data_IF_354610176464
#
_entry.id   IF_354610176464
#
_cell.length_a   1.000
_cell.length_b   1.000
_cell.length_c   1.000
_cell.angle_alpha   90.00
_cell.angle_beta   90.00
_cell.angle_gamma   90.00
#
_symmetry.space_group_name_H-M   'P 1'
#
loop_
_entity.id
_entity.type
_entity.pdbx_description
1 polymer ?
#
# COMPACT_ATOMS: atom_id res chain seq x y z
N UNK A 1 -7.93 4.76 36.82
CA UNK A 1 -6.69 4.84 36.46
C UNK A 1 -6.32 5.06 35.09
N UNK A 2 -5.27 6.20 34.78
CA UNK A 2 -5.08 6.53 33.14
C UNK A 2 -4.28 5.71 32.81
N UNK A 3 -4.01 5.11 31.65
CA UNK A 3 -2.64 3.97 31.39
C UNK A 3 -2.33 5.03 30.04
N UNK A 4 -1.69 5.91 30.63
CA UNK A 4 -0.44 6.47 29.98
C UNK A 4 -0.07 5.21 28.54
N UNK A 5 -0.01 5.17 27.36
CA UNK A 5 0.93 4.35 26.14
C UNK A 5 1.31 5.32 26.40
N UNK A 6 3.14 5.07 26.39
CA UNK A 6 4.21 5.38 26.03
C UNK A 6 4.31 5.25 24.42
N UNK A 7 4.25 6.48 23.84
CA UNK A 7 4.64 6.64 22.72
C UNK A 7 5.87 5.63 21.76
N UNK A 8 6.42 4.75 23.08
CA UNK A 8 8.02 4.40 22.98
C UNK A 8 7.91 3.02 22.64
N UNK A 9 6.94 2.47 22.28
CA UNK A 9 7.38 0.98 21.79
C UNK A 9 6.53 0.15 20.99
N UNK A 10 6.62 1.23 19.94
CA UNK A 10 6.55 0.58 18.26
C UNK A 10 7.59 0.87 17.83
N UNK A 11 8.65 0.02 17.74
CA UNK A 11 9.94 -0.05 16.92
C UNK A 11 9.82 -1.33 16.59
N UNK A 12 9.11 -2.21 15.72
CA UNK A 12 9.20 -3.09 14.60
C UNK A 12 8.95 -3.02 12.83
N UNK A 13 10.13 -2.67 12.69
CA UNK A 13 9.78 -2.87 11.10
C UNK A 13 9.22 -2.34 10.31
N UNK A 14 9.05 -1.54 9.28
CA UNK A 14 8.20 -0.82 8.05
C UNK A 14 8.12 0.67 7.47
N UNK A 15 9.62 0.95 7.19
CA UNK A 15 9.75 2.08 6.63
C UNK A 15 8.50 3.28 6.23
N UNK A 16 8.60 4.00 7.21
CA UNK A 16 7.92 5.71 7.00
C UNK A 16 9.21 6.40 6.72
N UNK A 17 9.50 6.40 5.31
CA UNK A 17 10.55 7.66 4.83
C UNK A 17 9.47 8.90 4.19
N UNK A 18 9.53 9.84 5.24
CA UNK A 18 9.33 10.63 5.40
C UNK A 18 10.63 12.01 5.14
N UNK A 19 11.02 11.98 4.27
CA UNK A 19 12.22 13.19 3.95
C UNK A 19 13.45 12.78 3.64
N UNK A 20 14.22 13.47 2.34
CA UNK A 20 15.19 14.05 2.32
C UNK A 20 16.45 12.95 2.10
N UNK A 21 16.69 12.83 0.71
CA UNK A 21 18.46 12.33 0.47
C UNK A 21 19.31 11.40 0.85
N UNK A 22 20.20 11.28 0.29
CA UNK A 22 21.50 10.20 0.00
C UNK A 22 21.59 8.88 0.72
N UNK A 23 21.27 8.33 -0.84
CA UNK A 23 22.69 6.95 -1.15
C UNK A 23 22.75 5.66 0.15
N UNK A 24 22.95 4.31 -0.71
CA UNK A 24 22.88 3.81 -1.99
C UNK A 24 22.99 2.58 -1.84
N UNK A 25 22.13 1.63 -2.83
CA UNK A 25 22.31 0.21 -3.17
C UNK A 25 22.07 0.11 -4.17
N UNK A 26 22.95 -0.40 -5.57
CA UNK A 26 22.50 -0.91 -6.73
C UNK A 26 21.93 -1.88 -6.99
N UNK A 27 20.90 -2.37 -7.37
CA UNK A 27 20.35 -2.90 -8.24
C UNK A 27 19.29 -1.63 -9.12
N UNK A 28 19.89 -1.65 -10.50
CA UNK A 28 19.72 -1.03 -11.94
C UNK A 28 18.96 -0.06 -11.77
N UNK A 29 19.29 1.28 -11.72
CA UNK A 29 19.01 2.75 -12.16
C UNK A 29 17.38 2.98 -11.79
N UNK A 30 17.38 2.73 -10.71
CA UNK A 30 15.82 3.30 -10.03
C UNK A 30 15.92 4.63 -10.40
N UNK A 31 14.86 5.36 -11.23
CA UNK A 31 14.61 6.67 -11.59
C UNK A 31 14.41 7.17 -10.10
N UNK A 32 15.20 7.69 -9.28
CA UNK A 32 14.48 8.91 -8.32
C UNK A 32 13.28 9.66 -8.40
N UNK A 33 12.33 9.04 -8.86
CA UNK A 33 11.34 9.75 -9.67
C UNK A 33 9.79 10.05 -8.36
N UNK A 34 9.04 10.60 -8.29
CA UNK A 34 8.18 10.55 -7.55
C UNK A 34 7.10 9.27 -7.94
N UNK A 35 6.96 9.02 -9.20
CA UNK A 35 6.37 7.75 -9.51
C UNK A 35 6.63 6.29 -9.14
N UNK A 36 8.36 6.44 -9.04
CA UNK A 36 8.78 5.37 -8.71
C UNK A 36 8.83 5.48 -6.80
N UNK A 37 8.84 6.22 -6.44
CA UNK A 37 8.69 5.99 -4.55
C UNK A 37 7.49 5.82 -5.02
N UNK A 38 6.13 6.19 -4.84
CA UNK A 38 4.66 6.48 -5.04
C UNK A 38 4.69 4.70 -4.63
N UNK A 39 5.33 3.67 -6.62
CA UNK A 39 5.42 2.67 -6.98
C UNK A 39 5.86 1.67 -5.74
N UNK A 40 6.92 2.04 -5.03
CA UNK A 40 7.48 0.98 -4.42
C UNK A 40 6.38 1.24 -2.47
N UNK A 41 5.88 2.61 -1.85
CA UNK A 41 5.20 2.16 -1.28
C UNK A 41 3.92 1.79 -1.73
N UNK A 42 2.91 1.46 -2.97
CA UNK A 42 2.13 0.63 -3.51
C UNK A 42 2.77 -0.80 -3.12
N UNK A 43 3.83 -1.11 -3.60
CA UNK A 43 4.36 -2.47 -3.43
C UNK A 43 4.63 -3.00 -1.77
N UNK A 44 5.23 -2.65 -1.29
CA UNK A 44 5.30 -1.92 0.12
C UNK A 44 3.69 -2.29 1.17
N UNK A 45 2.99 -1.48 0.56
CA UNK A 45 2.05 -1.76 1.04
C UNK A 45 0.71 -3.42 1.15
N UNK A 46 0.78 -3.54 -0.07
CA UNK A 46 0.31 -4.70 -0.52
C UNK A 46 0.90 -5.57 0.09
N UNK A 47 2.09 -6.00 0.06
CA UNK A 47 3.02 -6.98 0.70
C UNK A 47 2.40 -7.11 1.91
N UNK A 48 2.41 -5.59 3.00
CA UNK A 48 1.75 -5.98 4.11
C UNK A 48 0.49 -6.18 4.52
N UNK A 49 -0.36 -5.30 3.74
CA UNK A 49 -1.61 -6.36 3.71
C UNK A 49 -1.74 -7.53 3.76
N UNK A 50 -1.31 -8.09 2.51
CA UNK A 50 -0.77 -9.56 2.25
C UNK A 50 -0.47 -10.27 3.60
N UNK A 51 0.91 -9.56 3.92
CA UNK A 51 1.14 -10.36 5.16
C UNK A 51 0.15 -10.90 6.23
N UNK A 52 -0.65 -9.66 6.51
CA UNK A 52 -1.55 -9.18 7.81
C UNK A 52 -2.78 -10.54 7.31
N UNK A 53 -3.36 -10.71 6.03
CA UNK A 53 -4.40 -11.83 5.34
C UNK A 53 -3.61 -13.07 5.71
N UNK A 54 -2.55 -13.56 5.63
CA UNK A 54 -1.92 -14.58 5.75
C UNK A 54 -1.90 -15.01 6.69
N UNK A 55 -1.84 -13.88 8.12
CA UNK A 55 -1.54 -14.25 9.90
C UNK A 55 -2.85 -14.73 10.02
N UNK A 56 -3.93 -13.52 9.54
CA UNK A 56 -5.45 -13.51 10.45
C UNK A 56 -6.66 -14.24 9.14
N UNK A 57 -5.92 -14.37 7.86
CA UNK A 57 -7.17 -15.46 7.76
C UNK A 57 -7.99 -14.03 6.67
N UNK A 58 -8.01 -13.48 7.39
CA UNK A 58 -8.46 -11.73 6.80
C UNK A 58 -8.18 -10.23 6.61
N UNK A 59 -8.13 -9.39 6.10
CA UNK A 59 -8.11 -7.98 6.66
C UNK A 59 -8.85 -7.47 8.23
N UNK A 60 -8.41 -7.12 8.78
CA UNK A 60 -8.83 -7.01 10.41
C UNK A 60 -8.43 -4.84 10.15
N UNK A 61 -9.97 -4.19 9.77
CA UNK A 61 -9.92 -2.89 9.74
C UNK A 61 -10.09 -2.09 11.35
N UNK A 62 -9.94 -3.05 12.72
CA UNK A 62 -9.63 -2.28 13.73
C UNK A 62 -8.20 -2.49 14.29
N UNK A 63 -7.49 -2.69 12.94
CA UNK A 63 -6.06 -2.97 13.67
C UNK A 63 -5.90 -1.35 12.92
N UNK A 64 -4.81 -0.59 13.68
CA UNK A 64 -4.33 0.22 13.29
C UNK A 64 -3.26 0.66 12.19
N UNK A 65 -2.27 -0.42 12.27
CA UNK A 65 -1.62 -1.08 11.25
C UNK A 65 -2.01 -1.26 9.82
N UNK A 66 -3.32 -2.51 9.88
CA UNK A 66 -3.92 -2.87 8.86
C UNK A 66 -4.56 -1.22 8.16
N UNK A 67 -5.13 -0.38 8.64
CA UNK A 67 -5.81 1.07 8.60
C UNK A 67 -4.90 2.11 7.55
N UNK A 68 -3.24 1.67 8.42
CA UNK A 68 -2.31 2.48 7.91
C UNK A 68 -1.62 2.20 6.54
N UNK A 69 -1.75 0.97 6.65
CA UNK A 69 -1.41 0.06 4.77
C UNK A 69 -2.82 0.30 4.04
N UNK A 70 -3.40 -0.11 4.29
CA UNK A 70 -5.02 1.09 3.33
C UNK A 70 -4.66 2.47 3.21
N UNK A 71 -4.32 3.09 3.97
CA UNK A 71 -4.41 4.19 3.81
C UNK A 71 -2.88 4.94 2.42
N UNK A 72 -1.94 4.39 3.22
CA UNK A 72 -0.57 4.47 1.95
C UNK A 72 -1.15 4.14 0.47
N UNK A 73 -1.75 3.03 0.78
CA UNK A 73 -2.17 2.05 -0.56
C UNK A 73 -2.93 3.13 -1.41
N UNK A 74 -4.12 3.51 -0.58
CA UNK A 74 -5.32 4.42 -1.14
C UNK A 74 -4.04 5.96 -1.69
N UNK A 75 -3.54 6.12 -1.35
CA UNK A 75 -2.59 7.53 -1.19
C UNK A 75 -1.49 6.87 -2.98
N UNK A 76 -1.49 6.04 -3.08
CA UNK A 76 -0.33 5.65 -4.23
C UNK A 76 -1.19 5.27 -5.60
N UNK A 77 -2.80 4.72 -4.94
CA UNK A 77 -3.73 4.46 -5.85
C UNK A 77 -4.22 5.59 -6.27
N UNK A 78 -4.48 6.77 -5.74
CA UNK A 78 -4.71 7.98 -6.18
C UNK A 78 -3.66 8.88 -7.23
N UNK A 79 -2.79 8.53 -6.54
CA UNK A 79 -1.38 8.96 -7.83
C UNK A 79 -1.42 8.88 -8.96
N UNK A 80 -1.45 6.77 -9.25
CA UNK A 80 -1.31 6.40 -10.04
C UNK A 80 -2.58 6.90 -11.11
N UNK A 81 -3.86 6.73 -10.13
CA UNK A 81 -4.99 7.05 -11.07
C UNK A 81 -4.74 8.15 -11.56
N UNK A 82 -4.32 9.63 -11.37
CA UNK A 82 -4.35 10.68 -11.83
C UNK A 82 -3.26 10.67 -13.25
N UNK A 83 -2.48 9.64 -13.49
CA UNK A 83 -1.48 9.26 -13.83
C UNK A 83 -1.68 8.50 -14.75
N UNK A 84 -2.51 7.96 -15.08
CA UNK A 84 -2.31 6.22 -15.69
C UNK A 84 -2.25 6.62 -17.35
N UNK A 85 -2.32 7.20 -17.88
CA UNK A 85 -2.24 7.42 -19.10
C UNK A 85 -0.59 7.70 -19.14
N UNK A 86 0.06 8.65 -18.92
CA UNK A 86 1.18 8.69 -18.70
C UNK A 86 2.13 7.74 -18.78
N UNK A 87 2.84 7.22 -19.66
CA UNK A 87 3.66 5.98 -19.81
C UNK A 87 4.76 6.22 -19.03
N UNK A 88 5.68 7.13 -18.89
CA UNK A 88 6.60 7.10 -18.40
C UNK A 88 6.45 7.16 -16.33
N UNK A 89 5.25 7.93 -16.22
CA UNK A 89 5.36 7.79 -14.44
C UNK A 89 4.37 6.57 -14.32
N UNK A 90 3.59 6.07 -15.83
CA UNK A 90 3.59 4.83 -15.14
C UNK A 90 4.19 3.80 -15.28
N UNK A 91 5.41 3.27 -15.90
CA UNK A 91 6.62 2.57 -16.00
C UNK A 91 7.02 2.52 -15.09
N UNK A 92 7.39 4.04 -14.62
CA UNK A 92 8.21 3.75 -13.46
C UNK A 92 7.63 3.63 -12.07
N UNK A 93 6.24 3.67 -11.72
CA UNK A 93 5.64 3.07 -10.72
C UNK A 93 5.43 2.09 -10.72
N UNK A 94 5.22 1.36 -11.66
CA UNK A 94 5.09 -0.32 -12.26
C UNK A 94 7.09 -0.81 -11.45
N UNK A 95 7.74 -0.56 -11.84
CA UNK A 95 9.18 -0.62 -11.18
C UNK A 95 9.21 -0.61 -9.90
N UNK A 96 8.85 0.90 -9.33
CA UNK A 96 8.68 0.86 -7.97
C UNK A 96 7.89 -0.52 -7.46
N UNK A 97 6.58 -0.09 -8.25
CA UNK A 97 5.81 -1.44 -7.06
C UNK A 97 6.15 -2.88 -6.90
N UNK A 98 7.10 -3.73 -8.05
CA UNK A 98 7.57 -4.38 -8.44
C UNK A 98 8.97 -4.56 -7.25
N UNK A 99 9.80 -3.79 -6.92
CA UNK A 99 10.39 -3.70 -5.51
C UNK A 99 10.31 -3.32 -4.38
N UNK A 100 9.23 -2.70 -4.40
CA UNK A 100 8.52 -2.31 -2.93
C UNK A 100 7.67 -3.62 -2.51
N UNK A 101 7.39 -4.45 -3.44
CA UNK A 101 6.51 -5.53 -2.67
C UNK A 101 7.53 -6.62 -3.06
N UNK A 102 8.54 -6.89 -2.41
CA UNK A 102 10.07 -7.45 -2.82
C UNK A 102 9.45 -8.94 -3.63
N UNK A 103 9.09 -8.62 -5.29
CA UNK A 103 8.81 -9.67 -6.36
C UNK A 103 7.64 -10.21 -6.06
N UNK A 104 6.63 -9.76 -4.88
CA UNK A 104 5.48 -10.23 -5.06
C UNK A 104 4.43 -10.27 -6.04
N UNK A 105 4.40 -8.68 -6.75
CA UNK A 105 3.97 -8.17 -7.89
C UNK A 105 4.97 -8.33 -8.67
N UNK A 106 4.98 -8.85 -10.03
CA UNK A 106 5.61 -8.77 -10.89
C UNK A 106 5.14 -8.09 -12.20
N UNK A 107 5.57 -7.85 -13.57
CA UNK A 107 5.67 -7.38 -14.65
C UNK A 107 4.18 -8.34 -15.00
N UNK A 108 3.87 -9.35 -14.73
CA UNK A 108 2.78 -10.37 -15.49
C UNK A 108 1.27 -10.14 -14.51
N UNK A 109 1.57 -9.46 -13.36
CA UNK A 109 0.57 -9.37 -12.44
C UNK A 109 0.32 -7.79 -12.48
N UNK A 110 1.42 -6.89 -12.31
CA UNK A 110 1.13 -5.75 -11.38
C UNK A 110 -0.07 -5.29 -12.17
N UNK A 111 -0.27 -5.04 -13.70
CA UNK A 111 -1.18 -4.38 -14.44
C UNK A 111 -2.39 -4.70 -14.45
N UNK A 112 -2.88 -6.11 -13.58
CA UNK A 112 -4.35 -6.31 -13.32
C UNK A 112 -4.44 -5.96 -11.90
N UNK A 113 -3.39 -6.08 -11.08
CA UNK A 113 -3.53 -5.27 -9.87
C UNK A 113 -3.90 -4.35 -9.70
N UNK A 114 -3.20 -3.09 -10.36
CA UNK A 114 -3.38 -1.81 -10.55
C UNK A 114 -4.54 -1.45 -11.37
N UNK A 115 -5.33 -2.11 -12.30
CA UNK A 115 -6.68 -2.17 -12.45
C UNK A 115 -7.97 -2.42 -11.55
N UNK A 116 -7.47 -3.50 -10.69
CA UNK A 116 -8.17 -3.74 -10.13
C UNK A 116 -8.73 -2.85 -8.67
N UNK A 117 -7.26 -2.35 -8.00
CA UNK A 117 -7.43 -1.05 -7.09
C UNK A 117 -7.82 0.29 -7.62
N UNK A 118 -7.50 -0.04 -8.82
CA UNK A 118 -7.99 1.62 -8.99
C UNK A 118 -9.34 2.09 -9.08
N UNK A 119 -10.39 0.92 -9.29
CA UNK A 119 -11.65 1.15 -8.86
C UNK A 119 -12.15 1.18 -7.79
N UNK A 120 -11.43 1.21 -6.45
CA UNK A 120 -11.67 0.51 -5.41
C UNK A 120 -11.95 2.14 -4.62
N UNK A 121 -13.28 1.88 -3.88
CA UNK A 121 -13.33 3.27 -3.12
C UNK A 121 -12.48 3.00 -1.75
N UNK A 122 -11.49 3.63 -1.15
CA UNK A 122 -11.60 3.29 -0.18
C UNK A 122 -12.22 4.17 1.17
N UNK A 123 -12.78 4.92 0.53
CA UNK A 123 -13.58 6.11 1.83
C UNK A 123 -12.54 6.84 2.52
N UNK A 124 -13.25 7.11 3.97
CA UNK A 124 -12.39 8.41 4.65
C UNK A 124 -11.57 7.85 5.14
N UNK A 125 -10.82 6.67 4.80
CA UNK A 125 -9.61 5.80 5.74
C UNK A 125 -8.54 6.86 6.25
N UNK A 126 -8.26 8.13 5.69
CA UNK A 126 -7.18 8.91 6.17
C UNK A 126 -7.85 9.50 7.62
N UNK A 127 -9.57 9.56 7.64
CA UNK A 127 -9.81 10.17 8.92
C UNK A 127 -10.32 9.07 10.25
N UNK A 128 -10.19 7.88 9.47
CA UNK A 128 -10.18 6.70 10.05
C UNK A 128 -8.99 6.33 10.90
N UNK A 129 -7.97 6.61 10.57
CA UNK A 129 -6.30 6.15 11.05
C UNK A 129 -6.48 7.55 12.03
N UNK A 130 -7.21 8.75 12.01
CA UNK A 130 -6.98 9.74 12.69
C UNK A 130 -8.02 10.00 14.12
N UNK A 131 -8.90 8.18 14.35
CA UNK A 131 -9.45 8.43 15.16
C UNK A 131 -10.62 9.41 14.72
N UNK A 132 -11.23 9.64 14.03
CA UNK A 132 -11.86 11.03 13.61
C UNK A 132 -13.50 10.37 12.44
N UNK A 133 -13.59 9.21 12.25
CA UNK A 133 -14.35 8.76 11.44
C UNK A 133 -14.30 7.22 11.50
N UNK A 134 -15.27 6.80 10.48
CA UNK A 134 -15.55 5.13 10.43
C UNK A 134 -15.91 4.64 9.20
N UNK A 135 -15.46 3.36 8.61
CA UNK A 135 -15.70 2.60 7.34
C UNK A 135 -17.04 2.58 7.30
N UNK A 136 -17.42 2.48 6.25
CA UNK A 136 -19.17 2.25 5.99
C UNK A 136 -18.62 0.66 5.82
N UNK A 137 -19.67 -0.44 6.51
CA UNK A 137 -20.05 -2.09 5.93
C UNK A 137 -19.52 -2.13 4.28
N UNK A 138 -19.82 -1.39 3.53
CA UNK A 138 -19.87 -1.72 1.91
C UNK A 138 -18.46 -1.47 1.65
N UNK A 139 -18.04 0.02 2.04
CA UNK A 139 -16.03 0.26 1.91
C UNK A 139 -15.72 -0.72 2.43
N UNK A 140 -16.07 -1.89 3.30
CA UNK A 140 -15.18 -2.26 4.17
C UNK A 140 -15.19 -3.96 3.29
N UNK A 141 -16.29 -3.91 2.70
CA UNK A 141 -16.83 -5.25 2.43
C UNK A 141 -16.15 -5.10 0.30
N UNK A 142 -16.06 -4.04 0.36
CA UNK A 142 -15.31 -3.60 -1.30
C UNK A 142 -13.72 -3.75 -1.47
N UNK A 143 -13.22 -2.79 -0.55
CA UNK A 143 -11.70 -3.08 -0.17
C UNK A 143 -11.32 -4.45 0.10
N UNK A 144 -12.30 -5.53 1.10
CA UNK A 144 -11.57 -6.57 1.48
C UNK A 144 -11.66 -7.55 -0.19
N UNK A 145 -13.07 -7.63 -0.33
CA UNK A 145 -13.01 -8.72 -1.80
C UNK A 145 -12.09 -8.47 -3.00
N UNK A 146 -11.90 -6.84 -2.93
CA UNK A 146 -10.73 -6.22 -3.82
C UNK A 146 -9.29 -6.91 -3.75
N UNK A 147 -9.29 -6.61 -1.99
CA UNK A 147 -7.91 -7.28 -1.63
C UNK A 147 -7.49 -8.54 -1.47
N UNK A 148 -8.78 -9.78 -1.28
CA UNK A 148 -8.54 -10.80 -1.31
C UNK A 148 -8.61 -11.18 -2.50
N UNK A 149 -9.38 -10.89 -3.72
CA UNK A 149 -8.42 -11.06 -5.36
C UNK A 149 -7.17 -10.79 -5.91
N UNK A 150 -6.72 -9.46 -5.51
CA UNK A 150 -5.37 -9.08 -5.26
C UNK A 150 -3.99 -9.95 -5.00
N UNK A 151 -4.93 -10.87 -3.63
CA UNK A 151 -3.47 -11.93 -2.78
C UNK A 151 -3.70 -12.75 -3.51
N UNK A 152 -4.49 -13.57 -4.22
CA UNK A 152 -4.72 -14.28 -4.57
C UNK A 152 -4.28 -14.61 -6.36
N UNK A 153 -3.63 -13.55 -6.67
CA UNK A 153 -2.68 -13.27 -7.94
C UNK A 153 -1.22 -13.04 -7.47
N UNK A 154 -1.16 -13.03 -6.01
CA UNK A 154 0.40 -12.61 -5.87
C UNK A 154 1.09 -13.91 -5.76
N UNK A 155 2.82 -13.57 -6.05
CA UNK A 155 3.51 -14.79 -6.26
C UNK A 155 2.83 -15.98 -7.55
N UNK A 156 2.35 -15.42 -8.30
CA UNK A 156 1.91 -16.24 -9.41
C UNK A 156 2.52 -16.30 -10.58
#
# INVERSE_FOLDING_TARGET
MKAKISLLAIVIAGFVVLGACNNSSSLGEASSSPAYTSGQSFGSSILGLYSIYKQNGRIDFSNPATLLQLAQLSTSIATIKQNINNRDFYGSFVQGAILGSQQNITQNNVGDIINSLTGVDFGNIAEVVTGSGELSSSTIANVSNTLTSVFGVLGK
#
